data_IF_845755318045
#
_entry.id   IF_845755318045
#
_cell.length_a   1.000
_cell.length_b   1.000
_cell.length_c   1.000
_cell.angle_alpha   90.00
_cell.angle_beta   90.00
_cell.angle_gamma   90.00
#
_symmetry.space_group_name_H-M   'P 1'
#
loop_
_entity.id
_entity.type
_entity.pdbx_description
1 polymer ?
#
# COMPACT_ATOMS: atom_id res chain seq x y z
N UNK A 1 -40.58 7.05 3.55
CA UNK A 1 -39.44 6.73 4.31
C UNK A 1 -38.12 6.90 3.24
N UNK A 2 -36.86 7.62 4.41
CA UNK A 2 -35.89 8.00 2.77
C UNK A 2 -35.60 6.79 2.32
N UNK A 3 -35.30 6.57 1.37
CA UNK A 3 -34.09 5.53 0.63
C UNK A 3 -32.37 6.15 0.78
N UNK A 4 -31.96 5.47 1.68
CA UNK A 4 -30.70 5.40 2.00
C UNK A 4 -29.70 5.25 0.70
N UNK A 5 -29.01 6.30 -0.22
CA UNK A 5 -28.56 5.78 -1.40
C UNK A 5 -27.49 4.48 -0.71
N UNK A 6 -27.13 3.99 -1.34
CA UNK A 6 -26.15 2.69 -1.43
C UNK A 6 -24.47 3.38 -1.91
N UNK A 7 -24.09 3.30 -0.77
CA UNK A 7 -22.38 3.45 -0.94
C UNK A 7 -22.22 2.42 -1.95
N UNK A 8 -22.02 3.19 -2.82
CA UNK A 8 -20.82 2.49 -3.64
C UNK A 8 -19.75 1.99 -3.27
N UNK A 9 -19.37 0.87 -2.97
CA UNK A 9 -18.34 0.12 -2.67
C UNK A 9 -17.35 0.30 -3.67
N UNK A 10 -16.57 1.16 -4.05
CA UNK A 10 -15.83 1.56 -5.15
C UNK A 10 -14.11 0.49 -4.37
N UNK A 11 -14.15 -0.43 -5.44
CA UNK A 11 -13.49 -1.31 -5.49
C UNK A 11 -11.83 -0.92 -5.76
N UNK A 12 -11.33 -0.66 -4.58
CA UNK A 12 -10.22 0.30 -4.19
C UNK A 12 -8.94 -1.36 -4.25
N UNK A 13 -8.25 -1.66 -5.12
CA UNK A 13 -7.20 -2.43 -4.92
C UNK A 13 -6.16 -1.33 -5.50
N UNK A 14 -4.98 -1.86 -3.97
CA UNK A 14 -3.48 -1.27 -4.21
C UNK A 14 -3.01 -2.23 -4.84
N UNK A 15 -2.19 -1.45 -5.59
CA UNK A 15 -1.08 -2.19 -6.64
C UNK A 15 0.24 -1.30 -6.00
N UNK A 16 1.62 -2.06 -6.52
CA UNK A 16 2.73 -1.62 -6.12
C UNK A 16 2.64 0.07 -6.67
N UNK A 17 2.58 0.27 -8.00
CA UNK A 17 2.47 1.05 -8.83
C UNK A 17 1.97 2.46 -8.61
N UNK A 18 0.47 1.84 -7.61
CA UNK A 18 -0.34 3.37 -6.78
C UNK A 18 0.60 3.64 -5.35
N UNK A 19 0.46 3.26 -4.62
CA UNK A 19 1.45 3.17 -3.46
C UNK A 19 2.66 3.78 -3.72
N UNK A 20 3.44 3.70 -4.54
CA UNK A 20 4.54 4.48 -4.97
C UNK A 20 3.87 6.11 -5.65
N UNK A 21 2.74 5.83 -6.56
CA UNK A 21 2.44 7.51 -6.85
C UNK A 21 1.95 8.12 -5.25
N UNK A 22 1.01 7.64 -4.65
CA UNK A 22 0.65 8.25 -3.61
C UNK A 22 1.22 8.63 -2.49
N UNK A 23 2.77 7.83 -2.30
CA UNK A 23 3.67 8.60 -1.95
C UNK A 23 4.79 9.39 -2.66
N UNK A 24 4.71 9.21 -3.81
CA UNK A 24 5.33 10.62 -4.65
C UNK A 24 4.38 11.90 -4.24
N UNK A 25 2.90 12.07 -4.53
CA UNK A 25 2.15 12.83 -4.36
C UNK A 25 2.32 13.29 -2.41
N UNK A 26 2.37 12.30 -1.66
CA UNK A 26 2.68 12.98 -0.49
C UNK A 26 4.41 13.37 0.08
N UNK A 27 5.41 12.95 -0.89
CA UNK A 27 6.24 13.90 -0.96
C UNK A 27 6.43 15.49 -1.81
N UNK A 28 5.90 15.54 -2.59
CA UNK A 28 5.87 16.78 -3.75
C UNK A 28 4.86 17.89 -3.10
N UNK A 29 3.64 17.46 -2.82
CA UNK A 29 2.74 18.23 -2.07
C UNK A 29 3.35 18.78 -0.61
N UNK A 30 2.93 20.00 0.23
CA UNK A 30 3.27 20.30 1.58
C UNK A 30 1.71 20.07 1.79
N UNK A 31 0.68 19.83 1.54
CA UNK A 31 -0.19 19.72 2.22
C UNK A 31 -0.63 18.11 2.26
N UNK A 32 -1.41 17.83 3.56
CA UNK A 32 -1.58 16.20 3.92
C UNK A 32 -2.55 15.71 2.98
N UNK A 33 -2.12 14.73 2.15
CA UNK A 33 -2.69 14.10 0.95
C UNK A 33 -4.12 13.54 2.04
N UNK A 34 -5.51 13.35 1.00
CA UNK A 34 -6.24 12.47 1.54
C UNK A 34 -6.41 10.93 1.42
N UNK A 35 -6.01 10.48 2.20
CA UNK A 35 -6.05 9.01 2.07
C UNK A 35 -7.50 8.12 1.58
N UNK A 36 -7.40 6.97 0.64
CA UNK A 36 -8.94 6.24 1.31
C UNK A 36 -9.14 6.06 2.46
N UNK A 37 -10.41 5.82 3.19
CA UNK A 37 -10.49 5.31 4.21
C UNK A 37 -9.93 4.07 4.90
N UNK A 38 -10.03 3.28 3.72
CA UNK A 38 -9.58 1.56 4.11
C UNK A 38 -8.53 1.72 3.16
N UNK A 39 -7.13 2.52 2.91
CA UNK A 39 -5.53 2.18 2.53
C UNK A 39 -5.08 1.65 3.08
N UNK A 40 -4.76 1.75 4.80
CA UNK A 40 -4.17 0.52 5.03
C UNK A 40 -4.60 -1.04 5.21
N UNK A 41 -5.94 -1.09 4.90
CA UNK A 41 -6.55 -2.75 4.67
C UNK A 41 -6.16 -3.34 4.10
N UNK A 42 -6.41 -2.35 2.77
CA UNK A 42 -5.96 -2.68 1.38
C UNK A 42 -4.35 -2.89 1.53
N UNK A 43 -3.64 -2.05 1.78
CA UNK A 43 -2.00 -2.63 1.73
C UNK A 43 -1.76 -3.50 2.42
N UNK A 44 -2.32 -4.00 3.49
CA UNK A 44 -1.93 -5.10 4.25
C UNK A 44 -2.33 -6.45 3.34
N UNK A 45 -3.71 -6.20 2.65
CA UNK A 45 -4.40 -7.76 2.24
C UNK A 45 -3.32 -8.08 1.16
N UNK A 46 -2.68 -6.57 0.12
CA UNK A 46 -2.22 -6.81 -0.55
C UNK A 46 -0.52 -7.17 -0.32
N UNK A 47 -0.04 -7.15 1.03
CA UNK A 47 0.92 -7.31 1.53
C UNK A 47 0.48 -9.11 2.07
N UNK A 48 0.34 -9.84 2.37
CA UNK A 48 -0.52 -10.81 2.56
C UNK A 48 -0.57 -11.32 0.95
N UNK A 49 -1.03 -10.98 0.00
CA UNK A 49 -0.77 -11.37 -1.53
C UNK A 49 0.58 -12.21 -1.56
N UNK A 50 1.41 -11.09 -1.63
CA UNK A 50 2.74 -11.42 -1.76
C UNK A 50 3.64 -12.05 -1.00
N UNK A 51 3.35 -12.48 0.19
CA UNK A 51 4.04 -13.13 1.14
C UNK A 51 3.33 -14.91 0.87
N UNK A 52 1.88 -15.22 0.60
CA UNK A 52 1.14 -15.93 0.16
C UNK A 52 1.99 -17.03 -1.31
N UNK A 53 2.23 -15.38 -2.44
CA UNK A 53 3.17 -16.26 -3.73
C UNK A 53 4.34 -16.16 -3.02
N UNK A 54 5.17 -16.04 -2.05
CA UNK A 54 6.79 -15.89 -1.43
C UNK A 54 6.46 -17.62 -1.15
N UNK A 55 5.61 -17.62 -0.18
CA UNK A 55 5.25 -19.18 0.39
C UNK A 55 5.29 -20.16 -0.72
N UNK A 56 4.15 -20.08 -1.32
CA UNK A 56 4.13 -20.89 -2.96
C UNK A 56 5.20 -21.42 -3.45
N UNK A 57 6.05 -19.82 -3.86
CA UNK A 57 7.37 -20.05 -4.43
C UNK A 57 7.94 -21.06 -4.11
N UNK A 58 8.42 -21.04 -2.82
CA UNK A 58 9.22 -21.78 -2.16
C UNK A 58 9.14 -23.10 -1.80
N UNK A 59 7.17 -23.54 -2.50
CA UNK A 59 7.03 -25.14 -2.41
C UNK A 59 7.01 -25.50 -3.39
N UNK A 60 7.19 -24.68 -4.92
CA UNK A 60 7.41 -25.34 -6.09
C UNK A 60 8.53 -24.90 -6.78
N UNK A 61 8.92 -25.81 -7.93
CA UNK A 61 10.38 -25.37 -8.31
C UNK A 61 10.39 -24.09 -9.35
N UNK A 62 10.70 -23.10 -8.34
CA UNK A 62 11.07 -21.87 -8.38
C UNK A 62 12.63 -21.69 -8.75
N UNK A 63 13.04 -20.49 -9.63
CA UNK A 63 14.26 -20.04 -9.42
C UNK A 63 14.17 -19.40 -8.16
N UNK A 64 15.96 -19.19 -7.63
CA UNK A 64 16.69 -17.94 -6.32
C UNK A 64 16.41 -16.67 -7.27
N UNK A 65 16.09 -16.16 -8.12
CA UNK A 65 16.48 -15.02 -8.40
C UNK A 65 14.47 -14.80 -8.65
N UNK A 66 13.60 -15.32 -8.81
CA UNK A 66 12.68 -15.26 -8.79
C UNK A 66 12.24 -14.98 -7.59
N UNK A 67 12.57 -15.81 -6.34
CA UNK A 67 12.87 -15.67 -5.40
C UNK A 67 12.37 -14.23 -4.98
N UNK A 68 13.85 -13.63 -4.93
CA UNK A 68 14.61 -12.87 -4.24
C UNK A 68 13.40 -11.37 -5.40
N UNK A 69 12.98 -11.85 -6.16
CA UNK A 69 12.33 -10.41 -7.01
C UNK A 69 11.18 -10.11 -6.03
N UNK A 70 10.74 -11.07 -5.36
CA UNK A 70 9.46 -11.04 -4.60
C UNK A 70 9.69 -10.79 -3.52
N UNK A 71 10.69 -10.92 -2.73
CA UNK A 71 11.32 -10.47 -1.28
C UNK A 71 11.74 -9.10 -1.34
N UNK A 72 12.15 -8.74 -2.66
CA UNK A 72 12.71 -7.39 -3.06
C UNK A 72 11.58 -6.51 -2.43
N UNK A 73 10.37 -6.53 -3.63
CA UNK A 73 9.22 -6.29 -3.80
C UNK A 73 8.32 -5.84 -2.29
N UNK A 74 8.51 -7.33 -1.33
CA UNK A 74 8.04 -7.00 -0.08
C UNK A 74 8.79 -5.94 0.86
N UNK A 75 10.25 -5.86 0.54
CA UNK A 75 10.61 -5.10 1.06
C UNK A 75 10.40 -3.67 0.76
N UNK A 76 10.35 -3.40 -0.19
CA UNK A 76 10.07 -1.85 -0.73
C UNK A 76 9.25 -1.68 0.03
N UNK A 77 7.66 -2.58 -0.47
CA UNK A 77 6.60 -2.02 0.16
C UNK A 77 6.42 -1.72 0.83
N UNK A 78 7.02 -2.31 2.12
CA UNK A 78 7.20 -2.16 3.64
C UNK A 78 7.80 -0.28 3.42
N UNK A 79 8.98 -1.11 2.78
CA UNK A 79 9.51 0.55 3.23
C UNK A 79 8.83 2.09 2.31
N UNK A 80 8.02 1.92 1.50
CA UNK A 80 7.32 2.75 1.10
C UNK A 80 5.94 3.03 2.04
N UNK A 81 5.39 2.17 2.63
CA UNK A 81 4.20 2.07 3.59
C UNK A 81 5.02 3.20 5.47
N UNK A 82 6.22 2.78 5.40
CA UNK A 82 6.88 3.24 6.34
C UNK A 82 7.48 5.22 6.08
N UNK A 83 7.84 4.97 4.72
CA UNK A 83 7.97 6.65 4.38
C UNK A 83 6.86 7.29 4.20
N UNK A 84 5.58 6.99 3.98
CA UNK A 84 4.51 7.22 3.81
C UNK A 84 3.99 7.92 4.99
N UNK A 85 3.74 6.82 5.89
CA UNK A 85 3.32 7.33 7.58
C UNK A 85 4.45 8.15 8.21
N UNK A 86 5.43 8.60 7.89
CA UNK A 86 6.68 9.23 8.73
C UNK A 86 6.46 11.02 7.96
N UNK A 87 6.01 10.53 6.91
CA UNK A 87 5.90 12.29 5.95
C UNK A 87 4.38 13.02 6.25
N UNK A 88 3.67 12.33 6.59
CA UNK A 88 2.16 12.25 7.39
C UNK A 88 2.32 12.81 8.40
N UNK A 89 3.06 12.11 9.19
CA UNK A 89 3.06 12.21 10.79
C UNK A 89 3.68 13.65 10.77
N UNK A 90 5.32 14.04 10.12
CA UNK A 90 5.36 15.45 10.04
C UNK A 90 4.58 16.60 9.82
N UNK A 91 3.59 16.44 8.66
CA UNK A 91 2.58 17.10 7.92
C UNK A 91 1.93 17.26 9.12
N UNK A 92 1.00 16.45 9.87
CA UNK A 92 0.20 16.49 10.59
C UNK A 92 0.61 17.28 12.12
N UNK A 93 2.16 16.79 12.32
CA UNK A 93 2.44 18.00 13.73
C UNK A 93 2.95 19.42 13.27
N UNK A 94 3.32 19.57 12.04
CA UNK A 94 3.53 20.98 11.27
C UNK A 94 2.49 21.91 11.22
N UNK A 95 1.48 20.84 11.15
CA UNK A 95 -0.21 21.32 11.31
C UNK A 95 -0.82 21.90 12.70
N UNK A 96 0.26 21.71 13.93
CA UNK A 96 -0.29 21.87 15.16
C UNK A 96 0.10 23.00 15.54
#
# INVERSE_FOLDING_TARGET
MAETPSKQEKEWHISYELLFEILRREKNREDLQQLEPDFFGSVFDYLNTLYTELRQMHEEPNSDDEIEKIQLKIQNLKKMVRDLYSRREKKLVGLA
#
